data_IF_129141870978
#
_entry.id   IF_129141870978
#
_cell.length_a   1.000
_cell.length_b   1.000
_cell.length_c   1.000
_cell.angle_alpha   90.00
_cell.angle_beta   90.00
_cell.angle_gamma   90.00
#
_symmetry.space_group_name_H-M   'P 1'
#
loop_
_entity.id
_entity.type
_entity.pdbx_description
1 polymer ?
#
# COMPACT_ATOMS: atom_id res chain seq x y z
N UNK A 1 -25.49 46.30 -61.28
CA UNK A 1 -25.63 45.74 -62.03
C UNK A 1 -24.07 45.26 -62.62
N UNK A 2 -23.96 44.32 -63.31
CA UNK A 2 -22.25 43.92 -63.72
C UNK A 2 -21.12 43.64 -62.53
N UNK A 3 -20.34 42.53 -62.84
CA UNK A 3 -19.73 41.40 -63.18
C UNK A 3 -18.37 42.28 -63.95
N UNK A 4 -17.33 41.67 -63.19
CA UNK A 4 -16.15 41.12 -64.42
C UNK A 4 -15.09 41.31 -63.66
N UNK A 5 -14.16 40.12 -62.92
CA UNK A 5 -14.16 38.79 -63.84
C UNK A 5 -12.64 38.67 -64.47
N UNK A 6 -11.68 38.62 -64.08
CA UNK A 6 -10.54 37.66 -64.66
C UNK A 6 -9.14 38.36 -65.20
N UNK A 7 -7.89 38.57 -65.39
CA UNK A 7 -7.37 37.23 -64.05
C UNK A 7 -5.88 37.86 -63.76
N UNK A 8 -4.33 37.55 -63.34
CA UNK A 8 -3.71 36.39 -63.80
C UNK A 8 -2.61 36.51 -63.22
N UNK A 9 -1.72 35.48 -62.83
CA UNK A 9 0.13 34.93 -62.40
C UNK A 9 0.43 35.93 -61.14
N UNK A 10 1.37 35.31 -60.77
CA UNK A 10 2.08 34.26 -60.08
C UNK A 10 3.43 34.31 -59.53
N UNK A 11 3.78 33.95 -58.44
CA UNK A 11 5.08 34.10 -57.99
C UNK A 11 4.70 32.99 -56.58
N UNK A 12 6.13 32.26 -57.19
CA UNK A 12 6.15 30.68 -56.44
C UNK A 12 7.36 31.09 -55.38
N UNK A 13 6.92 30.39 -53.81
CA UNK A 13 7.83 31.10 -52.92
C UNK A 13 7.98 29.39 -52.08
N UNK A 14 8.86 28.76 -51.79
CA UNK A 14 9.02 27.50 -51.75
C UNK A 14 9.08 27.47 -49.79
N UNK A 15 8.11 26.96 -49.23
CA UNK A 15 7.93 26.48 -47.77
C UNK A 15 8.69 25.25 -47.23
N UNK A 16 9.70 25.48 -46.49
CA UNK A 16 10.34 23.93 -46.12
C UNK A 16 9.38 23.20 -45.45
N UNK A 17 9.15 21.70 -46.41
CA UNK A 17 8.24 21.24 -45.16
C UNK A 17 9.20 20.63 -44.07
N UNK A 18 9.01 21.21 -43.04
CA UNK A 18 9.74 20.75 -41.99
C UNK A 18 9.05 19.57 -41.29
N UNK A 19 10.08 17.98 -41.56
CA UNK A 19 9.43 16.62 -40.78
C UNK A 19 8.56 16.66 -39.56
N UNK A 20 7.40 16.53 -39.65
CA UNK A 20 6.91 16.38 -37.99
C UNK A 20 5.72 15.46 -38.50
N UNK A 21 6.15 14.13 -37.56
CA UNK A 21 5.00 12.62 -37.29
C UNK A 21 6.14 11.81 -36.97
N UNK A 22 7.30 11.69 -36.28
CA UNK A 22 7.94 10.46 -35.72
C UNK A 22 7.98 10.56 -34.50
N UNK A 23 6.26 10.27 -34.18
CA UNK A 23 5.76 9.95 -32.52
C UNK A 23 6.66 8.56 -32.37
N UNK A 24 7.00 8.19 -31.58
CA UNK A 24 8.03 6.68 -31.13
C UNK A 24 7.01 5.71 -30.65
N UNK A 25 6.33 4.82 -31.37
CA UNK A 25 5.57 3.89 -30.58
C UNK A 25 6.25 2.71 -30.26
N UNK A 26 7.21 2.63 -30.25
CA UNK A 26 8.51 1.70 -29.80
C UNK A 26 7.76 2.05 -27.88
N UNK A 27 7.92 3.18 -27.60
CA UNK A 27 8.26 2.95 -25.92
C UNK A 27 7.18 2.35 -25.24
N UNK A 28 5.33 2.77 -25.94
CA UNK A 28 4.30 2.30 -25.82
C UNK A 28 3.74 0.50 -25.62
N UNK A 29 4.74 -0.01 -26.76
CA UNK A 29 4.78 -1.60 -26.83
C UNK A 29 5.50 -2.33 -25.76
N UNK A 30 6.84 -1.27 -25.17
CA UNK A 30 7.44 -1.77 -24.23
C UNK A 30 6.68 -1.59 -22.76
N UNK A 31 6.02 -0.44 -22.21
CA UNK A 31 5.50 -0.35 -21.27
C UNK A 31 3.78 -1.07 -20.74
N UNK A 32 4.02 -2.04 -22.00
CA UNK A 32 2.98 -3.12 -20.89
C UNK A 32 3.40 -4.89 -20.90
N UNK A 33 4.63 -4.75 -21.31
CA UNK A 33 4.93 -6.44 -21.04
C UNK A 33 5.53 -6.72 -19.71
N UNK A 34 6.03 -5.15 -18.86
CA UNK A 34 6.36 -5.80 -17.13
C UNK A 34 5.44 -5.46 -16.60
N UNK A 35 3.67 -4.62 -16.70
CA UNK A 35 3.00 -4.62 -15.93
C UNK A 35 1.97 -5.47 -15.85
N UNK A 36 1.44 -5.62 -14.57
CA UNK A 36 -0.07 -6.93 -14.44
C UNK A 36 -1.14 -5.85 -14.36
N UNK A 37 -1.99 -5.82 -14.95
CA UNK A 37 -3.16 -5.07 -15.22
C UNK A 37 -4.21 -6.20 -14.04
N UNK A 38 -4.91 -5.56 -13.75
CA UNK A 38 -6.32 -6.19 -12.75
C UNK A 38 -7.29 -5.15 -12.62
N UNK A 39 -8.49 -5.94 -12.68
CA UNK A 39 -9.76 -4.87 -12.47
C UNK A 39 -9.99 -5.47 -10.99
N UNK A 40 -10.12 -4.81 -9.79
CA UNK A 40 -10.75 -4.84 -8.64
C UNK A 40 -12.04 -4.17 -8.28
N UNK A 41 -12.93 -4.95 -7.74
CA UNK A 41 -14.63 -5.01 -7.49
C UNK A 41 -14.50 -4.68 -5.85
N UNK A 42 -15.10 -3.57 -5.03
CA UNK A 42 -15.48 -4.08 -4.01
C UNK A 42 -16.71 -3.83 -3.38
N UNK A 43 -17.40 -4.71 -2.97
CA UNK A 43 -19.19 -4.50 -2.94
C UNK A 43 -19.00 -4.03 -1.16
N UNK A 44 -19.70 -3.31 -0.60
CA UNK A 44 -20.11 -3.04 0.89
C UNK A 44 -21.50 -3.25 1.02
N UNK A 45 -22.19 -3.71 2.41
CA UNK A 45 -23.92 -3.81 2.21
C UNK A 45 -23.79 -3.90 3.71
N UNK A 46 -23.84 -2.66 4.24
CA UNK A 46 -24.29 -2.19 5.77
C UNK A 46 -26.09 -2.65 6.07
N UNK A 47 -25.89 -3.56 7.47
CA UNK A 47 -27.77 -3.58 7.43
C UNK A 47 -28.52 -2.11 7.61
N UNK A 48 -29.86 -2.35 7.30
CA UNK A 48 -30.87 -1.52 7.54
C UNK A 48 -30.41 -1.12 8.51
N UNK A 49 -30.85 0.46 8.97
CA UNK A 49 -30.71 1.05 10.11
C UNK A 49 -31.53 2.33 9.94
N UNK A 50 -32.06 2.81 10.83
CA UNK A 50 -32.69 4.14 10.64
C UNK A 50 -31.70 5.58 11.41
N UNK A 51 -30.18 4.78 11.60
CA UNK A 51 -29.69 6.32 11.71
C UNK A 51 -28.61 6.52 10.63
N UNK A 52 -28.50 7.60 10.52
CA UNK A 52 -26.69 8.46 9.31
C UNK A 52 -25.70 7.08 9.25
N UNK A 53 -25.58 6.90 8.24
CA UNK A 53 -24.37 6.21 7.72
C UNK A 53 -23.40 6.55 7.28
N UNK A 54 -21.87 6.15 7.76
CA UNK A 54 -20.77 6.93 6.38
C UNK A 54 -20.17 5.59 6.76
N UNK A 55 -19.67 5.01 5.45
CA UNK A 55 -18.44 4.45 5.28
C UNK A 55 -16.93 4.85 4.00
N UNK A 56 -15.67 4.20 4.53
CA UNK A 56 -14.98 4.95 3.93
C UNK A 56 -14.20 3.55 3.25
N UNK A 57 -13.94 3.50 2.16
CA UNK A 57 -12.76 2.80 1.60
C UNK A 57 -11.78 3.15 1.34
N UNK A 58 -10.66 2.62 1.51
CA UNK A 58 -9.28 2.50 1.05
C UNK A 58 -9.04 2.47 -0.24
N UNK A 59 -8.12 3.54 -0.89
CA UNK A 59 -8.34 3.79 -2.79
C UNK A 59 -6.80 3.92 -2.44
N UNK A 60 -6.12 2.91 -3.58
CA UNK A 60 -4.54 3.53 -4.20
C UNK A 60 -4.63 4.92 -4.72
N UNK A 61 -3.44 5.51 -4.46
CA UNK A 61 -3.17 6.94 -5.36
C UNK A 61 -2.90 6.53 -6.52
N UNK A 62 -3.53 7.58 -7.45
CA UNK A 62 -3.61 7.55 -8.81
C UNK A 62 -2.10 7.27 -9.55
N UNK A 63 -0.94 7.26 -8.77
CA UNK A 63 0.09 6.96 -9.05
C UNK A 63 0.68 6.87 -7.84
N UNK A 64 1.41 5.53 -7.67
CA UNK A 64 2.32 5.44 -6.79
C UNK A 64 3.75 5.18 -7.07
N UNK A 65 4.78 5.52 -6.81
CA UNK A 65 6.12 5.65 -7.36
C UNK A 65 6.03 5.26 -9.19
N UNK A 66 6.96 4.53 -9.76
CA UNK A 66 6.90 3.92 -11.20
C UNK A 66 6.83 2.60 -11.01
N UNK A 67 5.73 1.95 -10.06
CA UNK A 67 5.46 0.67 -9.42
C UNK A 67 3.99 0.21 -9.71
N UNK A 68 2.86 1.03 -8.91
CA UNK A 68 1.72 1.20 -9.37
C UNK A 68 1.14 2.21 -9.69
N UNK A 69 0.30 2.13 -10.38
CA UNK A 69 -0.81 3.11 -11.59
C UNK A 69 -2.19 3.02 -11.26
N UNK A 70 -3.41 3.61 -10.51
CA UNK A 70 -4.35 3.42 -10.65
C UNK A 70 -5.70 4.38 -11.35
N UNK A 71 -6.55 3.70 -12.01
CA UNK A 71 -7.51 4.80 -12.64
C UNK A 71 -8.51 4.97 -11.56
N UNK A 72 -9.11 6.42 -11.83
CA UNK A 72 -10.23 6.90 -10.95
C UNK A 72 -11.31 5.29 -10.99
N UNK A 73 -11.32 5.47 -9.72
CA UNK A 73 -12.64 4.39 -9.72
C UNK A 73 -13.73 4.56 -9.96
N UNK A 74 -14.90 4.22 -10.82
CA UNK A 74 -16.06 3.84 -10.85
C UNK A 74 -17.40 3.06 -9.94
N UNK A 75 -18.15 4.02 -9.52
CA UNK A 75 -19.19 3.13 -8.18
C UNK A 75 -20.45 3.57 -8.49
N UNK A 76 -21.38 2.85 -7.64
CA UNK A 76 -22.80 3.00 -8.11
C UNK A 76 -23.27 2.64 -6.16
N UNK A 77 -24.24 3.30 -5.55
CA UNK A 77 -24.67 3.87 -4.47
C UNK A 77 -26.00 3.37 -4.38
N UNK A 78 -26.46 2.50 -3.65
CA UNK A 78 -28.21 2.98 -3.34
C UNK A 78 -28.71 3.85 -2.58
N UNK A 79 -30.03 3.91 -2.49
CA UNK A 79 -30.68 5.12 -1.99
C UNK A 79 -30.74 6.73 -2.58
N UNK A 80 -30.63 7.66 -1.74
CA UNK A 80 -29.80 8.95 -1.55
C UNK A 80 -28.90 9.09 -1.59
N UNK A 81 -27.90 7.91 -1.35
CA UNK A 81 -26.60 7.92 -0.66
C UNK A 81 -25.70 8.58 -1.66
N UNK A 82 -24.79 9.65 -1.00
CA UNK A 82 -23.85 10.36 -1.49
C UNK A 82 -22.27 9.97 -1.58
N UNK A 83 -21.67 9.23 -2.40
CA UNK A 83 -20.29 9.39 -2.05
C UNK A 83 -19.41 10.48 -3.60
N UNK A 84 -18.22 10.55 -2.71
CA UNK A 84 -17.01 11.29 -2.74
C UNK A 84 -15.66 11.25 -2.67
N UNK A 85 -14.34 11.25 -3.24
CA UNK A 85 -13.37 11.00 -3.34
C UNK A 85 -12.69 12.26 -2.10
N UNK A 86 -12.06 11.62 -1.25
CA UNK A 86 -11.12 12.51 0.12
C UNK A 86 -9.53 12.28 0.03
N UNK A 87 -8.95 12.85 0.10
CA UNK A 87 -7.29 12.80 0.67
C UNK A 87 -7.19 12.86 1.89
N UNK A 88 -7.29 12.21 2.51
CA UNK A 88 -6.82 12.61 4.25
C UNK A 88 -5.43 12.62 4.82
N UNK A 89 -5.36 13.80 5.60
CA UNK A 89 -3.73 14.21 5.84
C UNK A 89 -3.58 13.85 7.00
N UNK A 90 -2.42 13.90 7.33
CA UNK A 90 -1.49 14.72 6.67
C UNK A 90 -0.88 13.53 5.03
N UNK A 91 -1.00 11.98 5.09
CA UNK A 91 -0.25 11.08 4.66
C UNK A 91 -1.19 11.11 2.95
N UNK A 92 -1.91 12.32 3.04
CA UNK A 92 -2.86 12.35 1.66
C UNK A 92 -3.48 10.86 1.12
N UNK A 93 -3.92 10.48 2.00
CA UNK A 93 -4.81 8.91 1.77
C UNK A 93 -5.82 9.24 1.45
N UNK A 94 -5.87 8.41 0.11
CA UNK A 94 -7.30 8.76 -0.57
C UNK A 94 -8.29 7.54 -0.38
N UNK A 95 -8.99 7.76 -0.11
CA UNK A 95 -10.57 6.95 0.51
C UNK A 95 -11.69 7.45 -0.62
N UNK A 96 -12.57 6.65 -0.91
CA UNK A 96 -13.91 6.50 -1.12
C UNK A 96 -15.41 7.28 -0.16
N UNK A 97 -15.32 8.24 0.34
CA UNK A 97 -16.29 8.56 1.27
C UNK A 97 -17.70 8.60 1.04
N UNK A 98 -18.69 8.07 1.26
CA UNK A 98 -20.21 7.40 1.14
C UNK A 98 -20.75 7.66 2.39
N UNK A 99 -21.83 8.32 2.19
CA UNK A 99 -22.77 9.20 3.34
C UNK A 99 -24.15 8.34 2.66
N UNK A 100 -24.72 8.06 3.80
CA UNK A 100 -26.43 7.90 3.78
C UNK A 100 -27.49 8.48 5.21
N UNK A 101 -27.86 9.17 4.61
CA UNK A 101 -28.64 10.37 5.46
C UNK A 101 -29.98 8.97 6.33
N UNK A 102 -30.49 9.48 7.64
CA UNK A 102 -31.73 8.15 8.22
C UNK A 102 -32.74 8.21 7.21
N UNK A 103 -33.04 8.48 6.32
CA UNK A 103 -33.68 8.09 5.12
C UNK A 103 -33.67 7.09 4.39
N UNK A 104 -32.28 6.93 4.02
CA UNK A 104 -32.02 5.34 2.78
C UNK A 104 -32.68 4.33 3.96
N UNK A 105 -33.16 3.45 3.11
CA UNK A 105 -33.05 1.79 3.25
C UNK A 105 -32.67 0.82 3.02
N UNK A 106 -31.17 1.75 1.82
CA UNK A 106 -30.47 0.16 1.66
C UNK A 106 -29.02 0.53 1.43
N UNK A 107 -27.80 0.57 2.34
CA UNK A 107 -26.64 0.71 2.57
C UNK A 107 -25.47 0.32 1.51
N UNK A 108 -25.75 0.59 0.68
CA UNK A 108 -24.87 -0.90 -0.73
C UNK A 108 -24.03 0.16 -1.18
N UNK A 109 -22.57 -0.32 -1.66
CA UNK A 109 -22.04 0.46 -2.68
C UNK A 109 -21.40 -0.78 -3.25
N UNK A 110 -21.43 -0.54 -4.92
CA UNK A 110 -20.14 -1.60 -5.70
C UNK A 110 -19.35 -0.37 -6.18
N UNK A 111 -17.89 -0.59 -5.82
CA UNK A 111 -16.62 0.15 -6.42
C UNK A 111 -15.89 -0.56 -7.23
N UNK A 112 -15.93 -0.22 -8.97
CA UNK A 112 -14.64 -0.91 -9.37
C UNK A 112 -13.95 -0.18 -10.24
N UNK A 113 -12.08 -0.39 -9.83
CA UNK A 113 -11.11 0.18 -10.20
C UNK A 113 -10.11 -0.71 -11.21
N UNK A 114 -9.48 0.11 -12.28
CA UNK A 114 -8.61 -0.72 -12.59
C UNK A 114 -7.63 -0.07 -12.27
N UNK A 115 -6.51 -1.15 -12.04
CA UNK A 115 -5.00 -1.26 -11.11
C UNK A 115 -3.85 -1.61 -11.67
N UNK A 116 -2.84 -1.23 -12.10
CA UNK A 116 -1.50 -1.57 -13.08
C UNK A 116 -0.51 -1.30 -11.86
N UNK A 117 -0.03 -3.08 -11.85
CA UNK A 117 1.65 -3.00 -11.16
C UNK A 117 2.74 -3.24 -11.81
N UNK A 118 4.06 -3.33 -11.51
CA UNK A 118 5.10 -3.63 -12.19
C UNK A 118 6.07 -4.80 -10.60
N UNK A 119 6.65 -5.58 -10.76
CA UNK A 119 7.93 -6.19 -9.75
C UNK A 119 8.69 -4.85 -9.53
N UNK A 120 9.38 -4.55 -8.23
CA UNK A 120 9.99 -3.71 -7.75
C UNK A 120 11.30 -4.35 -7.40
N UNK A 121 12.28 -3.99 -7.59
CA UNK A 121 13.65 -4.76 -7.02
C UNK A 121 14.88 -3.38 -7.28
N UNK A 122 15.04 -2.95 -5.86
CA UNK A 122 16.30 -1.50 -5.82
C UNK A 122 17.78 -2.64 -5.75
N UNK A 123 18.64 -2.24 -7.00
CA UNK A 123 20.04 -3.07 -6.85
C UNK A 123 20.99 -2.31 -5.44
N UNK A 124 20.57 -2.99 -4.35
CA UNK A 124 21.66 -2.59 -2.89
C UNK A 124 22.94 -1.86 -3.24
N UNK A 125 24.04 -2.12 -4.40
CA UNK A 125 25.14 -2.07 -4.88
C UNK A 125 25.32 -0.77 -5.51
N UNK A 126 24.67 -0.44 -6.56
CA UNK A 126 24.34 0.63 -7.75
C UNK A 126 22.99 1.76 -7.14
N UNK A 127 23.18 2.81 -6.78
CA UNK A 127 22.30 3.70 -6.62
C UNK A 127 21.39 4.10 -7.88
N UNK A 128 20.20 3.78 -7.85
CA UNK A 128 19.46 4.06 -9.19
C UNK A 128 19.74 5.30 -9.93
N UNK A 129 19.63 5.88 -10.98
CA UNK A 129 19.57 7.06 -11.86
C UNK A 129 19.19 7.90 -11.55
N UNK A 130 18.15 8.13 -11.07
CA UNK A 130 17.00 9.03 -10.44
C UNK A 130 16.27 8.54 -9.41
N UNK A 131 16.88 9.14 -8.13
CA UNK A 131 16.20 8.29 -6.81
C UNK A 131 15.09 9.23 -6.31
N UNK A 132 14.23 8.72 -5.79
CA UNK A 132 13.00 9.57 -5.17
C UNK A 132 13.96 10.42 -3.95
N UNK A 133 13.39 11.78 -4.05
CA UNK A 133 14.09 12.88 -2.37
C UNK A 133 12.80 12.80 -2.30
N UNK A 134 13.15 13.14 -0.73
CA UNK A 134 12.16 13.36 0.30
C UNK A 134 11.95 14.96 -0.09
N UNK A 135 10.31 15.41 0.45
CA UNK A 135 10.78 17.18 1.66
C UNK A 135 11.50 16.64 2.51
N UNK A 136 11.79 17.96 3.32
CA UNK A 136 11.87 18.03 4.61
C UNK A 136 10.61 17.89 5.52
N UNK A 137 9.34 18.24 4.99
CA UNK A 137 8.37 18.02 5.37
C UNK A 137 7.84 16.39 5.35
N UNK A 138 8.55 15.97 4.60
CA UNK A 138 8.37 14.39 4.15
C UNK A 138 9.24 13.61 4.99
N UNK A 139 10.34 14.11 5.07
CA UNK A 139 11.62 13.64 6.00
C UNK A 139 10.87 12.99 7.40
N UNK A 140 10.60 14.39 8.05
CA UNK A 140 9.63 14.75 9.05
C UNK A 140 8.69 13.90 9.39
N UNK A 141 8.15 13.21 8.88
CA UNK A 141 6.72 13.11 8.60
C UNK A 141 7.20 11.42 8.45
N UNK A 142 7.51 10.87 8.25
CA UNK A 142 8.26 9.49 8.06
C UNK A 142 9.59 9.15 9.21
N UNK A 143 9.92 9.65 10.02
CA UNK A 143 10.82 9.84 11.30
C UNK A 143 9.75 10.00 12.55
N UNK A 144 8.39 10.46 12.52
CA UNK A 144 8.39 10.75 13.61
C UNK A 144 7.53 9.40 14.47
N UNK A 145 6.97 9.84 15.87
CA UNK A 145 6.08 8.64 16.25
C UNK A 145 4.79 8.66 16.40
N UNK A 146 4.16 7.66 16.27
CA UNK A 146 2.80 7.28 16.53
C UNK A 146 2.77 6.97 17.57
N UNK A 147 0.83 6.71 17.66
CA UNK A 147 0.40 5.96 18.98
C UNK A 147 1.25 4.63 19.71
N UNK A 148 1.32 4.24 18.24
CA UNK A 148 1.49 2.53 18.43
C UNK A 148 2.74 2.51 18.12
N UNK A 149 3.95 3.23 17.37
CA UNK A 149 5.12 2.86 17.06
C UNK A 149 6.10 4.20 17.13
N UNK A 150 6.30 4.59 19.03
CA UNK A 150 6.73 5.26 19.55
C UNK A 150 8.22 5.35 18.90
N UNK A 151 9.39 6.32 18.77
CA UNK A 151 10.31 6.27 18.64
C UNK A 151 11.77 6.32 19.80
N UNK A 152 11.21 6.39 20.57
CA UNK A 152 11.83 5.96 22.68
C UNK A 152 11.64 4.96 23.06
N UNK A 153 11.78 5.26 24.45
CA UNK A 153 11.53 3.96 25.25
C UNK A 153 11.96 2.64 24.80
N UNK A 154 11.61 1.96 25.12
CA UNK A 154 11.52 0.18 24.88
C UNK A 154 12.29 0.16 23.75
N UNK A 155 11.71 0.96 22.54
CA UNK A 155 11.81 0.63 20.82
C UNK A 155 13.37 1.43 20.72
N UNK A 156 13.69 2.36 21.04
CA UNK A 156 15.10 2.84 20.75
C UNK A 156 16.12 2.65 21.74
N UNK A 157 15.71 1.21 22.73
CA UNK A 157 16.63 0.84 23.74
C UNK A 157 17.03 -0.61 23.21
N UNK A 158 15.78 -1.46 22.04
CA UNK A 158 15.72 -2.14 21.50
C UNK A 158 16.49 -2.29 20.27
N UNK A 159 16.41 -0.98 19.40
CA UNK A 159 16.92 -0.61 17.89
C UNK A 159 18.71 -0.45 18.47
N UNK A 160 18.99 0.10 19.49
CA UNK A 160 20.21 0.74 19.87
C UNK A 160 20.80 -0.73 19.83
N UNK A 161 20.23 -1.86 20.68
CA UNK A 161 20.69 -3.21 21.45
C UNK A 161 20.92 -3.69 20.05
N UNK A 162 20.33 -3.61 18.81
CA UNK A 162 20.63 -4.21 17.64
C UNK A 162 21.90 -3.52 16.88
N UNK A 163 21.77 -2.47 16.89
CA UNK A 163 23.12 -2.05 15.94
C UNK A 163 24.13 -1.96 16.44
N UNK A 164 24.14 -1.53 18.12
CA UNK A 164 25.22 -1.20 18.88
C UNK A 164 26.59 -0.40 18.04
N UNK A 165 26.25 1.17 17.22
CA UNK A 165 26.00 1.93 16.63
C UNK A 165 26.94 1.52 15.79
N UNK A 166 26.81 0.18 14.90
CA UNK A 166 27.82 -0.42 13.63
C UNK A 166 26.57 -0.05 12.54
N UNK A 167 26.98 -0.22 11.35
CA UNK A 167 26.53 -0.22 9.66
C UNK A 167 26.99 1.61 9.85
N UNK A 168 27.58 1.17 8.22
CA UNK A 168 28.26 2.86 7.93
C UNK A 168 27.05 3.97 7.67
N UNK A 169 25.79 3.01 6.74
CA UNK A 169 24.68 3.70 5.78
C UNK A 169 23.72 3.49 6.61
N UNK A 170 22.58 4.12 5.89
CA UNK A 170 21.04 3.43 6.42
C UNK A 170 20.60 1.86 6.01
N UNK A 171 21.12 1.56 5.01
CA UNK A 171 20.60 -0.22 4.30
C UNK A 171 21.70 -0.75 5.13
N UNK A 172 23.07 -0.73 6.00
CA UNK A 172 23.70 -1.72 6.90
C UNK A 172 22.44 -1.74 8.04
N UNK A 173 22.08 -0.57 8.49
CA UNK A 173 21.59 -0.13 9.89
C UNK A 173 19.67 -0.88 9.66
N UNK A 174 19.39 -0.61 8.41
CA UNK A 174 18.24 -1.32 8.17
C UNK A 174 18.22 -2.79 7.58
N UNK A 175 18.85 -3.38 7.54
CA UNK A 175 19.13 -4.90 7.56
C UNK A 175 19.40 -5.53 8.57
N UNK A 176 20.63 -4.80 9.74
CA UNK A 176 20.49 -5.44 10.98
C UNK A 176 18.98 -5.61 11.58
N UNK A 177 18.03 -4.44 11.50
CA UNK A 177 16.73 -4.69 12.14
C UNK A 177 16.00 -5.15 11.77
N UNK A 178 16.00 -6.00 10.14
CA UNK A 178 15.23 -6.62 9.55
C UNK A 178 15.34 -7.85 10.09
N UNK A 179 16.90 -8.02 9.93
CA UNK A 179 17.50 -9.51 10.05
C UNK A 179 16.93 -9.83 11.67
N UNK A 180 17.33 -8.91 12.82
CA UNK A 180 16.58 -8.96 14.03
C UNK A 180 15.45 -9.30 14.05
N UNK A 181 14.42 -8.81 12.98
CA UNK A 181 12.74 -8.94 12.91
C UNK A 181 12.64 -10.31 12.95
N UNK A 182 13.44 -10.10 11.33
CA UNK A 182 13.07 -12.14 11.38
C UNK A 182 13.16 -13.11 11.68
N UNK A 183 14.17 -12.95 12.87
CA UNK A 183 14.95 -13.92 13.71
C UNK A 183 13.98 -13.80 14.89
N UNK A 184 13.55 -12.66 15.03
CA UNK A 184 13.12 -12.75 16.77
C UNK A 184 11.28 -12.76 17.10
N UNK A 185 10.68 -12.39 15.35
CA UNK A 185 9.44 -12.66 15.41
C UNK A 185 8.66 -14.02 15.24
N UNK A 186 7.61 -13.91 15.30
CA UNK A 186 7.09 -15.43 14.63
C UNK A 186 4.81 -15.01 14.46
N UNK A 187 4.76 -15.13 13.33
CA UNK A 187 3.82 -14.98 12.51
C UNK A 187 2.70 -16.64 13.77
N UNK A 188 1.97 -15.39 13.93
CA UNK A 188 0.51 -16.08 14.86
C UNK A 188 -0.55 -15.88 13.89
N UNK A 189 -1.23 -17.26 13.37
CA UNK A 189 -2.47 -17.26 12.84
C UNK A 189 -3.42 -16.96 13.46
N UNK A 190 -3.87 -16.71 14.92
CA UNK A 190 -4.90 -16.64 15.99
C UNK A 190 -5.04 -14.63 15.98
N UNK A 191 -4.13 -14.43 15.87
CA UNK A 191 -4.16 -12.53 15.78
C UNK A 191 -5.09 -12.50 14.41
N UNK A 192 -5.99 -11.03 15.12
CA UNK A 192 -7.28 -10.58 14.16
C UNK A 192 -7.07 -9.76 13.42
N UNK A 193 -7.63 -10.35 12.49
CA UNK A 193 -7.45 -9.53 11.17
C UNK A 193 -5.63 -9.55 10.42
N UNK A 194 -4.67 -8.55 9.93
CA UNK A 194 -3.67 -8.79 10.27
C UNK A 194 -2.87 -7.92 11.47
N UNK A 195 -3.22 -7.85 12.61
CA UNK A 195 -2.03 -6.93 13.32
C UNK A 195 -3.18 -5.79 14.49
N UNK A 196 -2.78 -5.22 15.13
CA UNK A 196 -3.16 -4.03 15.58
C UNK A 196 -2.27 -2.58 15.30
N UNK A 197 -0.74 -3.27 15.12
CA UNK A 197 0.73 -2.56 15.13
C UNK A 197 1.30 -1.95 16.64
N UNK A 198 0.91 -2.38 17.21
CA UNK A 198 1.35 -1.94 18.79
C UNK A 198 2.60 -2.34 19.52
N UNK A 199 3.74 -1.72 18.66
CA UNK A 199 5.23 -2.01 18.91
C UNK A 199 5.48 -2.05 19.94
N UNK A 200 5.09 -0.70 20.81
CA UNK A 200 5.23 -0.67 22.69
C UNK A 200 4.86 -1.65 23.00
N UNK A 201 3.61 -2.48 23.14
CA UNK A 201 2.82 -3.33 23.90
C UNK A 201 3.71 -4.79 23.37
N UNK A 202 4.18 -5.16 22.10
CA UNK A 202 5.11 -6.28 21.89
C UNK A 202 6.16 -6.45 22.50
N UNK A 203 7.13 -5.45 22.45
CA UNK A 203 8.06 -5.12 23.13
C UNK A 203 8.06 -5.45 25.12
N UNK A 204 7.21 -4.56 25.03
CA UNK A 204 7.26 -4.59 26.74
C UNK A 204 6.63 -5.84 27.50
N UNK A 205 5.84 -6.39 26.39
CA UNK A 205 5.04 -8.04 26.79
C UNK A 205 6.37 -8.88 26.33
N UNK A 206 7.79 -9.10 25.33
CA UNK A 206 8.27 -9.84 24.93
C UNK A 206 7.96 -10.81 24.17
N UNK A 207 6.44 -10.55 23.81
CA UNK A 207 5.87 -11.56 22.98
C UNK A 207 5.54 -10.90 21.62
N UNK A 208 6.22 -11.03 20.68
CA UNK A 208 6.66 -10.65 19.24
C UNK A 208 5.85 -11.63 18.25
N UNK A 209 4.83 -11.94 18.48
CA UNK A 209 4.12 -12.96 17.52
C UNK A 209 3.23 -12.11 17.26
N UNK A 210 2.95 -12.10 15.81
CA UNK A 210 1.74 -11.31 15.22
C UNK A 210 1.81 -11.48 14.23
N UNK A 211 0.41 -11.07 12.79
CA UNK A 211 0.93 -10.73 11.62
C UNK A 211 1.26 -9.28 11.03
N UNK A 212 1.32 -9.44 9.74
CA UNK A 212 1.77 -8.04 9.02
C UNK A 212 2.25 -6.86 9.36
N UNK A 213 0.82 -6.41 9.71
CA UNK A 213 0.53 -4.47 10.94
C UNK A 213 1.51 -5.07 12.19
N UNK A 214 2.00 -6.21 12.78
CA UNK A 214 2.57 -6.35 13.75
C UNK A 214 4.06 -6.21 13.61
N UNK A 215 4.70 -7.32 12.41
CA UNK A 215 6.04 -7.17 12.42
C UNK A 215 6.45 -6.27 11.81
N UNK A 216 6.08 -5.84 10.29
CA UNK A 216 6.26 -4.93 9.81
C UNK A 216 5.92 -3.64 10.13
N UNK A 217 5.37 -2.97 11.25
CA UNK A 217 4.89 -1.90 11.79
C UNK A 217 6.40 -1.77 13.01
N UNK A 218 6.84 -3.32 13.69
CA UNK A 218 8.00 -3.13 14.43
C UNK A 218 9.08 -2.84 14.04
N UNK A 219 9.56 -2.92 12.39
CA UNK A 219 10.55 -2.95 11.56
C UNK A 219 10.72 -1.18 12.01
N UNK A 220 9.62 -0.52 10.49
CA UNK A 220 9.33 0.46 10.73
C UNK A 220 9.50 1.60 12.00
N UNK A 221 8.91 0.74 13.22
CA UNK A 221 9.42 1.48 14.76
C UNK A 221 10.67 2.06 14.83
N UNK A 222 10.99 0.73 14.93
CA UNK A 222 12.81 0.57 15.61
C UNK A 222 13.52 1.17 14.48
N UNK A 223 12.93 0.98 12.69
CA UNK A 223 14.42 2.28 11.89
C UNK A 223 14.06 3.14 12.43
N UNK A 224 12.80 4.09 12.51
CA UNK A 224 12.76 5.12 12.98
C UNK A 224 13.24 6.02 14.16
N UNK A 225 13.62 4.96 15.01
CA UNK A 225 13.79 4.99 16.80
C UNK A 225 15.47 5.26 16.55
N UNK A 226 16.36 4.94 15.46
CA UNK A 226 17.43 5.42 14.98
C UNK A 226 17.91 6.03 13.79
N UNK A 227 16.57 7.04 13.75
CA UNK A 227 16.86 8.06 12.89
C UNK A 227 16.56 7.82 11.23
N UNK A 228 16.13 6.32 10.36
CA UNK A 228 16.23 5.74 9.58
C UNK A 228 14.53 6.39 8.90
N UNK A 229 14.19 7.35 8.42
CA UNK A 229 12.70 7.72 7.57
C UNK A 229 11.73 5.70 7.73
N UNK A 230 10.98 5.69 7.50
CA UNK A 230 10.47 4.46 7.72
C UNK A 230 8.87 4.74 7.61
N UNK A 231 8.25 3.50 6.30
CA UNK A 231 6.66 3.77 7.07
C UNK A 231 5.97 2.16 6.14
N UNK A 232 4.98 1.88 6.88
CA UNK A 232 4.32 0.91 6.43
C UNK A 232 3.94 1.22 5.12
N UNK A 233 3.34 0.62 4.47
CA UNK A 233 2.15 0.52 3.04
C UNK A 233 1.04 -0.54 3.37
N UNK A 234 -0.08 0.35 3.45
CA UNK A 234 -1.33 -0.90 3.48
C UNK A 234 -2.33 -1.10 2.30
N UNK A 235 -2.48 -2.06 2.56
CA UNK A 235 -3.09 -2.85 0.75
C UNK A 235 -3.70 -4.05 0.92
N UNK A 236 -3.70 -5.02 -0.31
CA UNK A 236 -4.34 -6.06 -0.44
C UNK A 236 -3.40 -6.86 -1.57
N UNK A 237 -3.07 -8.28 -1.54
CA UNK A 237 -3.04 -8.57 -3.16
C UNK A 237 -4.02 -8.77 -3.91
N UNK A 238 -3.57 -9.22 -5.27
CA UNK A 238 -4.27 -8.95 -6.03
C UNK A 238 -4.19 -10.07 -7.05
N UNK A 239 -3.18 -10.50 -7.52
CA UNK A 239 -2.81 -12.24 -7.73
C UNK A 239 -1.69 -12.64 -6.91
N UNK A 240 -1.71 -14.25 -7.27
CA UNK A 240 -0.89 -15.72 -7.25
C UNK A 240 0.34 -14.56 -7.30
N UNK A 241 1.65 -15.45 -6.52
CA UNK A 241 2.86 -15.06 -6.56
C UNK A 241 2.99 -15.74 -7.57
N UNK A 242 4.21 -15.27 -8.68
CA UNK A 242 5.08 -15.43 -9.36
C UNK A 242 6.34 -16.17 -9.57
N UNK A 243 6.97 -15.93 -7.94
CA UNK A 243 8.26 -16.59 -7.54
C UNK A 243 7.85 -17.76 -7.13
N UNK A 244 6.75 -18.03 -6.45
CA UNK A 244 6.52 -19.58 -6.59
C UNK A 244 6.26 -19.80 -5.40
N UNK A 245 6.07 -18.71 -4.17
CA UNK A 245 5.43 -19.05 -2.80
C UNK A 245 3.54 -18.69 -3.03
N UNK A 246 3.24 -19.73 -2.80
CA UNK A 246 2.13 -20.43 -2.65
C UNK A 246 1.18 -19.06 -1.49
N UNK A 247 1.88 -19.03 0.03
CA UNK A 247 1.17 -18.23 0.52
C UNK A 247 1.47 -16.84 0.20
N UNK A 248 2.46 -16.40 -0.70
CA UNK A 248 2.13 -15.17 -0.77
C UNK A 248 1.72 -13.87 -1.96
N UNK A 249 0.27 -14.73 -2.30
CA UNK A 249 -0.59 -14.42 -3.31
C UNK A 249 -1.83 -14.69 -3.25
N UNK A 250 -3.18 -14.01 -4.05
CA UNK A 250 -4.22 -13.99 -4.01
C UNK A 250 -4.92 -13.86 -4.80
N UNK A 251 -5.95 -14.41 -5.77
CA UNK A 251 -6.79 -14.12 -6.91
C UNK A 251 -8.49 -14.84 -6.89
N UNK A 252 -8.81 -14.01 -7.50
CA UNK A 252 -10.53 -14.00 -7.33
C UNK A 252 -10.89 -13.00 -5.96
N UNK A 253 -11.28 -14.07 -5.31
CA UNK A 253 -11.70 -13.41 -3.84
C UNK A 253 -10.43 -13.56 -2.83
N UNK A 254 -10.50 -11.91 -2.51
CA UNK A 254 -9.40 -11.22 -2.00
C UNK A 254 -9.62 -10.76 -0.46
N UNK A 255 -11.04 -10.69 -0.38
CA UNK A 255 -11.77 -10.30 0.52
C UNK A 255 -11.18 -10.26 2.18
N UNK A 256 -10.59 -11.60 2.45
CA UNK A 256 -8.99 -11.51 3.46
C UNK A 256 -8.17 -11.45 3.12
N UNK A 257 -7.37 -10.88 1.85
CA UNK A 257 -6.22 -11.08 1.36
C UNK A 257 -5.29 -9.74 1.69
N UNK A 258 -5.64 -8.75 2.86
CA UNK A 258 -4.97 -7.70 3.29
C UNK A 258 -3.97 -8.18 3.12
N UNK A 259 -2.79 -7.13 3.45
CA UNK A 259 -1.50 -6.88 3.06
C UNK A 259 -0.85 -5.52 3.88
N UNK A 260 0.33 -5.35 4.66
CA UNK A 260 0.83 -4.46 4.97
C UNK A 260 2.44 -5.05 4.70
N UNK A 261 2.86 -4.33 4.32
CA UNK A 261 5.14 -4.38 3.53
C UNK A 261 5.44 -2.87 4.34
N UNK A 262 6.90 -2.71 4.64
CA UNK A 262 7.27 -1.26 4.99
C UNK A 262 8.82 -1.12 3.74
N UNK A 263 8.69 0.32 3.74
CA UNK A 263 9.66 0.99 3.43
C UNK A 263 10.75 1.45 4.21
N UNK A 264 11.86 1.84 3.84
CA UNK A 264 12.69 2.67 4.54
C UNK A 264 13.55 3.70 3.75
N UNK A 265 14.03 4.89 4.13
CA UNK A 265 14.91 5.64 2.83
C UNK A 265 16.13 5.84 3.34
N UNK A 266 16.36 5.64 2.08
CA UNK A 266 18.27 6.38 2.09
C UNK A 266 18.48 7.34 1.00
N UNK A 267 18.97 8.10 1.24
CA UNK A 267 19.30 8.96 0.30
C UNK A 267 20.44 8.57 -0.76
N UNK A 268 20.14 9.13 -2.28
CA UNK A 268 20.71 8.15 -3.25
C UNK A 268 19.92 7.08 -4.01
N UNK A 269 18.96 6.61 -2.96
CA UNK A 269 18.21 5.30 -3.30
C UNK A 269 16.94 5.78 -3.51
N UNK A 270 16.62 5.94 -2.71
CA UNK A 270 14.81 6.65 -2.17
C UNK A 270 14.60 6.09 -0.81
N UNK A 271 13.13 5.48 -1.29
CA UNK A 271 12.71 4.36 -0.80
C UNK A 271 13.05 2.76 -1.24
N UNK A 272 13.56 2.07 -0.44
CA UNK A 272 14.30 0.14 -0.41
C UNK A 272 12.35 -0.36 0.11
N UNK A 273 12.54 -1.08 -0.48
CA UNK A 273 11.21 -2.05 0.16
C UNK A 273 11.42 -3.54 0.71
N UNK A 274 10.98 -3.66 2.08
CA UNK A 274 11.27 -4.65 2.96
C UNK A 274 9.59 -5.22 2.99
N UNK A 275 10.21 -7.19 3.52
CA UNK A 275 8.54 -7.39 4.23
C UNK A 275 9.39 -8.49 5.13
N UNK A 276 9.66 -8.51 6.18
CA UNK A 276 9.91 -9.25 7.17
C UNK A 276 8.40 -10.33 7.49
N UNK A 277 7.16 -9.61 7.51
CA UNK A 277 6.08 -10.64 7.89
C UNK A 277 6.11 -11.38 6.53
N UNK A 278 6.26 -11.62 5.26
CA UNK A 278 5.76 -12.46 4.22
C UNK A 278 7.49 -13.52 4.56
N UNK A 279 8.65 -13.39 5.21
CA UNK A 279 9.27 -14.15 5.32
C UNK A 279 9.07 -14.44 6.58
N UNK A 280 8.15 -14.71 7.53
CA UNK A 280 7.62 -15.71 8.48
C UNK A 280 6.28 -15.86 8.06
N UNK A 281 6.04 -15.54 7.52
CA UNK A 281 4.92 -16.38 6.23
C UNK A 281 5.08 -17.45 5.86
N UNK A 282 6.32 -17.22 4.97
CA UNK A 282 6.81 -18.59 4.37
C UNK A 282 7.26 -18.94 5.23
N UNK A 283 7.91 -19.18 6.44
CA UNK A 283 8.43 -19.84 7.63
C UNK A 283 7.25 -21.15 8.32
N UNK A 284 5.82 -20.19 7.96
CA UNK A 284 4.72 -21.04 8.26
C UNK A 284 3.29 -21.72 7.24
N UNK A 285 3.64 -21.04 6.16
CA UNK A 285 2.33 -21.52 5.38
C UNK A 285 3.20 -22.38 4.33
N UNK A 286 4.07 -22.23 3.89
CA UNK A 286 4.56 -22.79 2.41
C UNK A 286 4.44 -24.80 2.60
N UNK A 287 4.20 -24.88 3.95
CA UNK A 287 4.61 -26.87 3.96
C UNK A 287 3.84 -27.13 5.58
N UNK A 288 3.24 -28.13 5.51
CA UNK A 288 2.68 -28.58 6.63
C UNK A 288 3.88 -28.75 7.86
N UNK A 289 3.60 -28.44 8.90
CA UNK A 289 4.13 -28.34 10.11
C UNK A 289 5.64 -27.04 9.90
N UNK A 290 5.82 -26.07 8.83
CA UNK A 290 6.64 -24.96 9.02
C UNK A 290 7.93 -25.29 8.15
N UNK A 291 8.64 -24.22 7.77
CA UNK A 291 9.64 -24.57 7.73
C UNK A 291 10.92 -23.82 8.71
N UNK A 292 12.00 -24.57 8.47
CA UNK A 292 13.10 -23.98 9.23
C UNK A 292 13.59 -22.48 8.62
N UNK A 293 14.16 -21.36 9.40
CA UNK A 293 15.00 -20.49 9.06
C UNK A 293 15.85 -20.69 7.97
N UNK A 294 16.69 -21.73 8.10
CA UNK A 294 17.61 -22.61 6.99
C UNK A 294 17.17 -22.55 5.61
N UNK A 295 15.93 -22.69 5.53
CA UNK A 295 15.07 -23.61 4.23
C UNK A 295 15.22 -22.88 2.83
N UNK A 296 15.75 -23.57 2.10
CA UNK A 296 16.36 -22.51 0.94
C UNK A 296 14.82 -22.05 0.15
N UNK A 297 14.05 -21.92 0.53
CA UNK A 297 12.61 -21.42 -0.17
C UNK A 297 12.35 -20.12 1.13
N UNK A 298 12.85 -20.12 2.16
CA UNK A 298 13.03 -18.86 3.21
C UNK A 298 14.04 -18.39 3.43
N UNK A 299 15.05 -19.21 2.82
CA UNK A 299 16.25 -17.92 2.39
C UNK A 299 16.18 -17.60 1.15
N UNK A 300 15.46 -17.59 0.54
CA UNK A 300 15.27 -17.20 -0.84
C UNK A 300 13.99 -15.85 -0.60
N UNK A 301 12.87 -16.23 -0.04
CA UNK A 301 12.45 -15.36 0.54
C UNK A 301 12.73 -13.72 0.88
N UNK A 302 13.78 -14.14 2.20
CA UNK A 302 14.67 -13.10 3.31
C UNK A 302 15.03 -12.52 2.21
N UNK A 303 16.04 -13.51 1.25
CA UNK A 303 17.02 -12.11 0.29
C UNK A 303 16.52 -11.42 -0.54
N UNK A 304 15.35 -11.93 -0.92
CA UNK A 304 14.19 -10.95 -2.07
C UNK A 304 13.48 -9.81 -1.16
N UNK A 305 13.13 -10.22 0.00
CA UNK A 305 12.27 -9.20 0.81
C UNK A 305 13.02 -8.70 1.81
N UNK A 306 14.43 -8.01 1.07
CA UNK A 306 15.38 -6.97 1.64
C UNK A 306 15.61 -5.79 0.30
N UNK A 307 15.03 -5.09 -0.45
CA UNK A 307 14.93 -4.35 -1.85
C UNK A 307 14.24 -4.65 -2.79
N UNK A 308 13.26 -5.60 -2.77
CA UNK A 308 12.59 -6.63 -3.08
C UNK A 308 10.94 -6.44 -2.96
N UNK A 309 10.22 -6.28 -3.82
CA UNK A 309 8.81 -6.61 -3.60
C UNK A 309 8.06 -7.22 -5.26
N UNK A 310 7.45 -8.38 -5.06
CA UNK A 310 6.64 -8.87 -5.64
C UNK A 310 5.48 -8.07 -5.76
N UNK A 311 4.90 -7.57 -7.10
CA UNK A 311 3.77 -6.23 -6.65
C UNK A 311 2.52 -6.78 -7.40
N UNK A 312 2.44 -8.32 -7.32
CA UNK A 312 0.90 -9.11 -7.32
C UNK A 312 -0.08 -8.50 -5.89
N UNK A 313 0.05 -7.28 -5.57
CA UNK A 313 -0.51 -6.60 -4.72
C UNK A 313 -0.69 -4.96 -4.63
N UNK A 314 -1.33 -4.53 -4.35
CA UNK A 314 -1.34 -3.04 -4.82
C UNK A 314 -1.53 -1.97 -2.92
N UNK A 315 -0.59 -0.95 -2.21
CA UNK A 315 -0.53 -0.26 -1.54
C UNK A 315 -1.74 1.03 -1.61
N UNK A 316 -2.66 0.83 -1.25
CA UNK A 316 -3.63 1.69 -0.44
C UNK A 316 -2.99 3.23 -0.34
N UNK A 317 -2.45 3.80 0.98
CA UNK A 317 -1.58 4.03 1.72
C UNK A 317 -0.08 3.87 2.65
N UNK A 318 -0.07 5.22 3.61
CA UNK A 318 0.88 4.67 4.31
C UNK A 318 0.66 5.27 5.61
N UNK A 319 -0.48 5.38 5.82
CA UNK A 319 -1.13 6.18 7.17
C UNK A 319 -1.19 5.32 7.98
N UNK A 320 -0.81 6.64 9.40
CA UNK A 320 -0.76 5.61 10.88
C UNK A 320 -1.83 6.87 11.65
N UNK A 321 -2.32 6.57 12.52
CA UNK A 321 -3.15 7.75 13.66
C UNK A 321 -4.27 8.49 12.56
N UNK A 322 -4.68 7.70 11.95
CA UNK A 322 -5.87 8.41 10.89
C UNK A 322 -7.06 8.53 11.27
N UNK A 323 -7.13 10.15 11.51
CA UNK A 323 -8.77 10.40 11.52
C UNK A 323 -9.31 10.51 10.92
N UNK A 324 -10.55 9.71 10.91
CA UNK A 324 -11.70 9.77 9.55
C UNK A 324 -12.47 11.04 9.59
N UNK A 325 -12.81 11.85 8.61
CA UNK A 325 -13.90 12.80 8.82
C UNK A 325 -15.37 12.54 9.24
N UNK A 326 -15.69 13.35 10.14
CA UNK A 326 -16.96 13.00 10.73
C UNK A 326 -16.88 11.78 11.29
N UNK A 327 -15.83 11.56 11.76
CA UNK A 327 -15.42 10.32 13.04
C UNK A 327 -14.92 11.07 14.54
N UNK A 328 -15.08 10.73 15.58
CA UNK A 328 -14.09 10.85 16.56
C UNK A 328 -12.55 9.86 17.02
N UNK A 329 -12.86 8.62 16.36
CA UNK A 329 -11.87 7.91 15.98
C UNK A 329 -10.94 7.92 15.63
N UNK A 330 -9.76 7.24 15.81
CA UNK A 330 -8.51 7.39 15.33
C UNK A 330 -7.98 5.92 15.04
N UNK A 331 -8.19 5.57 13.62
CA UNK A 331 -7.82 4.17 13.20
C UNK A 331 -6.09 4.03 13.54
N UNK A 332 -5.74 3.01 14.03
CA UNK A 332 -4.13 2.74 13.62
C UNK A 332 -3.87 2.51 12.39
N UNK A 333 -4.26 2.27 11.40
CA UNK A 333 -4.01 2.09 10.13
C UNK A 333 -4.79 1.96 9.16
N UNK A 334 -5.25 1.93 7.83
CA UNK A 334 -6.18 1.96 6.86
C UNK A 334 -5.63 1.30 5.30
N UNK A 335 -5.93 -0.27 5.76
CA UNK A 335 -6.53 -1.06 4.80
C UNK A 335 -7.85 -2.02 4.29
N UNK A 336 -8.68 -1.74 5.87
CA UNK A 336 -9.97 -2.19 5.87
C UNK A 336 -10.84 -1.19 5.33
N UNK A 337 -12.17 -1.35 5.05
CA UNK A 337 -13.04 -0.77 4.52
C UNK A 337 -13.35 -0.53 6.51
N UNK A 338 -13.85 0.78 6.48
CA UNK A 338 -14.15 1.40 7.79
C UNK A 338 -15.53 1.93 7.57
N UNK A 339 -16.75 1.90 8.79
CA UNK A 339 -18.08 2.51 8.37
C UNK A 339 -18.50 2.77 10.28
N UNK A 340 -19.46 3.75 10.33
CA UNK A 340 -20.11 4.01 11.19
C UNK A 340 -21.49 4.25 11.15
N UNK A 341 -22.13 3.94 11.84
CA UNK A 341 -23.79 3.99 12.23
C UNK A 341 -24.33 5.04 13.47
N UNK A 342 -25.32 6.05 13.02
CA UNK A 342 -25.29 7.37 14.49
C UNK A 342 -23.79 7.36 14.68
N UNK A 343 -22.95 7.52 15.66
CA UNK A 343 -21.91 7.64 16.68
C UNK A 343 -21.52 5.81 16.54
N UNK A 344 -21.85 4.68 16.31
CA UNK A 344 -21.50 3.61 16.14
C UNK A 344 -20.37 3.10 15.35
N UNK A 345 -18.97 2.80 15.48
CA UNK A 345 -18.30 2.29 14.98
C UNK A 345 -18.87 0.88 14.13
N UNK A 346 -18.49 0.63 12.90
CA UNK A 346 -18.23 -1.06 12.70
C UNK A 346 -17.53 -1.71 12.62
N UNK A 347 -17.78 -3.19 13.35
CA UNK A 347 -16.05 -3.58 12.68
C UNK A 347 -15.94 -4.42 11.60
N UNK A 348 -15.63 -4.26 10.61
CA UNK A 348 -14.88 -4.76 9.32
C UNK A 348 -14.49 -6.25 9.49
N UNK A 349 -14.18 -6.52 10.74
CA UNK A 349 -13.79 -7.99 10.79
C UNK A 349 -14.92 -9.23 11.61
N UNK A 350 -16.15 -8.75 11.45
CA UNK A 350 -17.38 -9.35 11.73
C UNK A 350 -18.86 -8.65 10.54
N UNK A 351 -18.37 -10.24 9.90
CA UNK A 351 -19.23 -10.26 8.86
C UNK A 351 -20.75 -9.73 8.81
N UNK A 352 -21.06 -10.40 10.05
CA UNK A 352 -22.44 -10.36 10.72
C UNK A 352 -22.89 -8.96 10.41
N UNK A 353 -22.03 -8.08 11.10
CA UNK A 353 -22.75 -6.21 11.01
C UNK A 353 -21.58 -5.63 10.53
N UNK A 354 -20.93 -6.10 9.36
CA UNK A 354 -20.19 -5.21 8.08
C UNK A 354 -19.71 -6.43 7.23
N UNK A 355 -20.82 -6.50 6.17
CA UNK A 355 -20.46 -7.25 5.26
C UNK A 355 -19.87 -6.31 3.84
N UNK A 356 -18.87 -6.96 3.72
CA UNK A 356 -18.33 -6.45 2.12
C UNK A 356 -17.21 -8.05 1.20
N UNK A 357 -16.80 -7.56 0.29
CA UNK A 357 -16.40 -8.41 -0.75
C UNK A 357 -15.32 -7.55 -1.25
N UNK A 358 -14.08 -8.18 -1.77
CA UNK A 358 -13.28 -7.36 -2.55
C UNK A 358 -12.93 -8.65 -3.32
N UNK A 359 -12.91 -8.27 -4.78
CA UNK A 359 -12.63 -9.21 -5.68
C UNK A 359 -11.15 -8.83 -6.97
N UNK A 360 -10.88 -9.45 -7.36
CA UNK A 360 -9.56 -9.18 -8.59
C UNK A 360 -9.41 -9.86 -9.56
N UNK A 361 -9.66 -9.94 -10.76
CA UNK A 361 -9.32 -10.58 -12.20
C UNK A 361 -8.22 -9.92 -12.52
N UNK A 362 -7.25 -10.92 -12.69
CA UNK A 362 -6.26 -9.81 -13.73
C UNK A 362 -6.67 -10.01 -15.49
N UNK A 363 -6.13 -8.93 -15.88
CA UNK A 363 -6.72 -8.54 -17.28
C UNK A 363 -5.64 -8.98 -18.38
#
# INVERSE_FOLDING_TARGET
MNRRRFLRLSAAVPFIASALMGVSHANAANETKDWNHYRVTTQVDIPATNEAVQLWLPLPATRLGDYQRAQTPHWKVSDDGKAKLMLIKPYNSLVLHVTWPTTANQHSVTMTQSVSTRNRHIDLKTPPANPVKLTAEEMALYLQPTRYLPTDGIVAKTANKIIQGRGDNNIDRAKMIYDWVVANTQRDPKTLGCGDGNVKQMLDSGNLSGKCADINALFVALARSVGIPARDAYGVRLGKSDMGFNSLGKDGDITKAQHCRAEFYMEGYGWIPVDPADVRKVMLEEQAGGLPFSDPKVQKANDWMFGGWEMNWMAYNHAHDLKLPGTQDQAAYLMYPQAQVGDKKLDSLKPDTFKYSINSVKL
#
